data_IF_047118638838
#
_entry.id   IF_047118638838
#
_cell.length_a   1.000
_cell.length_b   1.000
_cell.length_c   1.000
_cell.angle_alpha   90.00
_cell.angle_beta   90.00
_cell.angle_gamma   90.00
#
_symmetry.space_group_name_H-M   'P 1'
#
loop_
_entity.id
_entity.type
_entity.pdbx_description
1 polymer ?
#
# COMPACT_ATOMS: atom_id res chain seq x y z
N UNK A 1 -14.14 -19.77 21.39
CA UNK A 1 -13.71 -20.39 20.16
C UNK A 1 -12.92 -19.17 19.58
N UNK A 2 -12.71 -17.76 20.18
CA UNK A 2 -11.70 -16.31 19.88
C UNK A 2 -10.60 -16.48 19.86
N UNK A 3 -10.08 -17.29 20.64
CA UNK A 3 -8.44 -17.50 20.71
C UNK A 3 -7.60 -18.56 20.53
N UNK A 4 -8.23 -18.94 19.42
CA UNK A 4 -7.48 -20.35 18.82
C UNK A 4 -7.11 -19.51 17.61
N UNK A 5 -7.98 -18.35 17.22
CA UNK A 5 -7.52 -17.75 15.92
C UNK A 5 -6.50 -16.67 16.07
N UNK A 6 -6.60 -16.12 17.68
CA UNK A 6 -5.33 -15.22 17.66
C UNK A 6 -4.05 -15.73 17.64
N UNK A 7 -4.18 -17.46 18.34
CA UNK A 7 -3.03 -18.37 18.38
C UNK A 7 -2.27 -18.43 16.98
N UNK A 8 -2.95 -18.60 15.95
CA UNK A 8 -2.81 -18.68 14.71
C UNK A 8 -1.97 -17.72 13.87
N UNK A 9 -2.84 -16.38 14.03
CA UNK A 9 -1.93 -15.24 13.99
C UNK A 9 -0.44 -14.63 14.43
N UNK A 10 -0.60 -15.36 15.54
CA UNK A 10 0.42 -15.03 16.75
C UNK A 10 1.64 -15.79 16.03
N UNK A 11 1.24 -16.85 15.73
CA UNK A 11 2.52 -18.09 15.15
C UNK A 11 2.75 -17.47 13.54
N UNK A 12 2.26 -16.88 12.92
CA UNK A 12 2.57 -16.28 11.76
C UNK A 12 3.56 -14.52 11.83
N UNK A 13 3.28 -14.11 13.03
CA UNK A 13 3.78 -13.06 13.33
C UNK A 13 5.25 -13.06 14.64
N UNK A 14 4.86 -14.24 14.45
CA UNK A 14 6.38 -14.87 15.37
C UNK A 14 7.65 -14.43 14.57
N UNK A 15 7.79 -14.90 13.66
CA UNK A 15 8.68 -15.17 12.72
C UNK A 15 9.48 -13.88 11.83
N UNK A 16 8.74 -13.12 11.15
CA UNK A 16 8.92 -12.13 10.35
C UNK A 16 9.27 -10.35 10.62
N UNK A 17 10.18 -9.96 9.97
CA UNK A 17 10.32 -8.68 10.86
C UNK A 17 9.69 -7.30 10.17
N UNK A 18 9.51 -7.98 8.82
CA UNK A 18 8.42 -6.80 8.00
C UNK A 18 7.07 -6.66 8.41
N UNK A 19 6.52 -8.06 8.47
CA UNK A 19 5.23 -8.14 8.83
C UNK A 19 4.88 -7.29 10.55
N UNK A 20 5.88 -7.80 11.59
CA UNK A 20 5.91 -7.17 12.72
C UNK A 20 5.78 -5.38 12.38
N UNK A 21 6.78 -4.64 11.57
CA UNK A 21 7.20 -3.43 11.51
C UNK A 21 5.65 -2.97 11.08
N UNK A 22 5.31 -4.10 9.94
CA UNK A 22 3.71 -3.24 9.43
C UNK A 22 2.54 -3.39 10.42
N UNK A 23 2.92 -4.36 11.09
CA UNK A 23 1.42 -4.41 12.09
C UNK A 23 1.27 -3.44 13.51
N UNK A 24 2.99 -3.18 13.77
CA UNK A 24 2.91 -2.38 14.70
C UNK A 24 3.33 -0.43 14.42
N UNK A 25 2.79 -0.25 13.13
CA UNK A 25 2.60 0.81 12.33
C UNK A 25 1.23 1.01 11.33
N UNK A 26 0.38 1.49 12.05
CA UNK A 26 -0.95 2.16 11.52
C UNK A 26 -1.56 2.70 10.41
N UNK A 27 -0.06 3.37 10.59
CA UNK A 27 0.13 4.27 9.42
C UNK A 27 0.19 3.69 7.41
N UNK A 28 1.95 2.90 8.04
CA UNK A 28 2.47 1.87 7.48
C UNK A 28 1.44 0.89 6.76
N UNK A 29 0.44 0.02 7.71
CA UNK A 29 -0.32 -0.87 7.45
C UNK A 29 -1.52 -0.20 6.10
N UNK A 30 -1.85 1.13 6.47
CA UNK A 30 -2.64 1.96 5.53
C UNK A 30 -2.29 2.27 4.22
N UNK A 31 -0.82 2.54 4.44
CA UNK A 31 -0.05 2.99 2.99
C UNK A 31 0.09 1.81 2.26
N UNK A 32 0.58 1.25 2.51
CA UNK A 32 1.13 -0.63 1.74
C UNK A 32 -0.50 -1.12 1.59
N UNK A 33 -1.39 -1.31 2.38
CA UNK A 33 -2.90 -1.57 1.94
C UNK A 33 -3.64 -0.96 0.74
N UNK A 34 -3.40 0.83 0.29
CA UNK A 34 -3.53 1.43 -0.82
C UNK A 34 -2.95 1.21 -1.71
N UNK A 35 -1.43 1.31 -1.66
CA UNK A 35 -0.51 0.80 -3.01
C UNK A 35 -0.95 -1.00 -3.51
N UNK A 36 -1.20 -1.82 -2.62
CA UNK A 36 -1.36 -3.14 -2.76
C UNK A 36 -3.18 -2.93 -3.39
N UNK A 37 -4.13 -2.04 -3.04
CA UNK A 37 -5.16 -1.70 -4.11
C UNK A 37 -5.11 -1.02 -5.38
N UNK A 38 -3.94 -0.61 -5.03
CA UNK A 38 -3.66 0.07 -6.54
C UNK A 38 -3.45 -0.86 -7.75
N UNK A 39 -2.61 -1.88 -7.27
CA UNK A 39 -1.85 -3.14 -8.10
C UNK A 39 -3.60 -4.18 -8.47
N UNK A 40 -4.99 -4.19 -7.41
CA UNK A 40 -6.11 -4.89 -7.74
C UNK A 40 -6.97 -4.39 -8.36
N UNK A 41 -6.81 -2.97 -8.68
CA UNK A 41 -7.95 -1.82 -9.27
C UNK A 41 -8.19 -2.25 -10.29
N UNK A 42 -7.76 -3.06 -11.69
CA UNK A 42 -8.07 -3.60 -12.89
C UNK A 42 -8.89 -4.88 -12.39
N UNK A 43 -8.23 -5.42 -11.76
CA UNK A 43 -8.47 -7.03 -11.21
C UNK A 43 -7.65 -8.05 -11.75
N UNK A 44 -6.60 -7.49 -12.77
CA UNK A 44 -5.64 -8.57 -12.61
C UNK A 44 -3.98 -7.71 -11.97
N UNK A 45 -3.59 -8.28 -11.54
CA UNK A 45 -2.02 -8.06 -10.92
C UNK A 45 -0.93 -8.74 -11.90
N UNK A 46 -0.45 -7.64 -12.89
CA UNK A 46 1.01 -7.40 -13.59
C UNK A 46 2.07 -7.87 -12.90
N UNK A 47 3.18 -8.60 -13.50
CA UNK A 47 4.69 -8.88 -12.89
C UNK A 47 5.12 -7.50 -12.68
N UNK A 48 5.11 -6.51 -13.69
CA UNK A 48 5.59 -4.49 -13.53
C UNK A 48 5.01 -4.24 -12.45
N UNK A 49 4.12 -3.80 -12.13
CA UNK A 49 3.16 -3.33 -10.92
C UNK A 49 4.03 -4.32 -9.63
N UNK A 50 3.62 -5.42 -9.38
CA UNK A 50 4.04 -6.42 -8.69
C UNK A 50 5.89 -5.63 -8.45
N UNK A 51 6.68 -5.75 -9.38
CA UNK A 51 7.72 -6.05 -9.00
C UNK A 51 8.01 -4.32 -8.53
N UNK A 52 7.26 -3.12 -9.15
CA UNK A 52 7.46 -1.85 -8.63
C UNK A 52 6.87 -1.72 -7.22
N UNK A 53 5.97 -2.52 -6.66
CA UNK A 53 5.28 -2.29 -5.41
C UNK A 53 6.92 -3.20 -4.40
N UNK A 54 7.05 -4.21 -4.87
CA UNK A 54 8.41 -5.01 -4.12
C UNK A 54 9.29 -3.99 -4.12
N UNK A 55 10.06 -2.77 -4.97
CA UNK A 55 10.96 -2.20 -5.10
C UNK A 55 10.56 -1.04 -4.08
N UNK A 56 9.34 -0.39 -4.14
CA UNK A 56 8.96 0.56 -3.06
C UNK A 56 8.75 -0.15 -1.50
N UNK A 57 8.16 -1.05 -0.99
CA UNK A 57 8.31 -2.15 0.18
C UNK A 57 9.84 -1.83 0.17
N UNK A 58 11.15 -2.29 -0.56
CA UNK A 58 12.06 -2.28 0.14
C UNK A 58 13.01 -0.70 0.67
N UNK A 59 12.59 0.36 -0.67
CA UNK A 59 13.50 1.10 -0.73
C UNK A 59 13.30 2.38 0.10
N UNK A 60 11.83 2.68 0.09
CA UNK A 60 11.03 3.51 0.41
C UNK A 60 10.37 3.15 2.55
N UNK A 61 9.77 1.91 2.54
CA UNK A 61 9.83 1.44 3.51
C UNK A 61 10.34 0.56 4.63
N UNK A 62 11.75 0.01 3.75
CA UNK A 62 12.16 -0.90 4.31
C UNK A 62 12.12 -2.07 4.50
N UNK A 63 11.36 -2.98 4.00
CA UNK A 63 10.79 -4.21 3.91
C UNK A 63 11.61 -4.97 3.27
N UNK A 64 12.26 -6.21 3.86
CA UNK A 64 12.82 -7.17 2.75
C UNK A 64 12.32 -7.86 1.80
N UNK A 65 13.13 -8.20 0.69
CA UNK A 65 12.71 -8.86 -0.21
C UNK A 65 11.54 -10.18 0.59
N UNK A 66 12.76 -10.73 1.20
CA UNK A 66 12.08 -12.00 1.83
C UNK A 66 10.67 -12.09 2.83
N UNK A 67 9.90 -10.86 3.02
CA UNK A 67 9.28 -10.47 4.18
C UNK A 67 7.61 -9.69 2.91
N UNK A 68 8.01 -9.90 1.76
CA UNK A 68 7.34 -9.21 1.12
C UNK A 68 5.95 -9.81 1.18
N UNK A 69 5.84 -11.39 0.50
CA UNK A 69 5.13 -11.89 0.30
C UNK A 69 4.42 -12.26 1.92
N UNK A 70 4.83 -12.49 3.01
CA UNK A 70 4.58 -12.38 4.33
C UNK A 70 3.27 -11.45 4.61
N UNK A 71 3.66 -10.33 4.38
CA UNK A 71 3.07 -8.97 4.25
C UNK A 71 2.01 -8.66 3.27
N UNK A 72 1.89 -9.37 2.00
CA UNK A 72 0.96 -9.35 1.82
C UNK A 72 -0.39 -10.12 1.67
N UNK A 73 0.42 -11.23 2.26
CA UNK A 73 -0.73 -12.29 3.42
C UNK A 73 -1.38 -11.58 3.96
N UNK A 74 -0.41 -10.95 5.21
CA UNK A 74 -0.89 -9.54 6.59
C UNK A 74 -2.12 -8.79 5.90
N UNK A 75 -1.91 -7.98 4.73
CA UNK A 75 -2.54 -7.24 4.20
C UNK A 75 -3.71 -7.56 3.79
N UNK A 76 -3.65 -9.16 3.28
CA UNK A 76 -5.08 -8.87 3.06
C UNK A 76 -5.93 -9.80 3.83
N UNK A 77 -5.54 -10.27 4.70
CA UNK A 77 -6.18 -10.63 6.26
C UNK A 77 -6.85 -9.69 6.89
N UNK A 78 -6.44 -8.47 6.98
CA UNK A 78 -6.49 -7.29 7.56
C UNK A 78 -7.50 -6.20 6.64
N UNK A 79 -6.94 -6.29 5.36
CA UNK A 79 -7.68 -5.28 4.73
C UNK A 79 -9.01 -5.72 4.04
N UNK A 80 -9.56 -6.70 4.58
CA UNK A 80 -10.92 -6.91 4.65
C UNK A 80 -11.58 -6.40 5.76
N UNK A 81 -10.93 -6.46 6.90
CA UNK A 81 -11.84 -5.49 8.08
C UNK A 81 -11.41 -3.91 7.58
N UNK A 82 -10.47 -3.47 7.18
CA UNK A 82 -10.37 -1.79 7.05
C UNK A 82 -11.23 -0.97 5.52
N UNK A 83 -12.30 -0.88 6.05
CA UNK A 83 -13.63 -0.05 5.12
C UNK A 83 -12.38 1.26 4.76
N UNK A 84 -12.18 1.46 3.65
CA UNK A 84 -11.80 2.20 2.71
C UNK A 84 -11.85 3.93 3.45
N UNK A 85 -12.77 4.31 4.12
CA UNK A 85 -13.34 5.18 5.01
C UNK A 85 -12.18 5.37 6.14
N UNK A 86 -11.91 4.38 6.58
CA UNK A 86 -11.12 4.01 7.99
C UNK A 86 -9.39 4.54 7.65
N UNK A 87 -8.80 4.04 6.39
CA UNK A 87 -7.62 4.46 6.05
C UNK A 87 -7.58 5.98 5.34
N UNK A 88 -8.34 6.94 4.90
CA UNK A 88 -9.16 7.98 4.70
C UNK A 88 -8.64 8.65 5.46
N UNK A 89 -9.31 8.50 6.95
CA UNK A 89 -8.79 9.17 8.67
C UNK A 89 -7.46 9.33 8.85
N UNK A 90 -6.92 7.85 8.67
CA UNK A 90 -5.23 7.82 9.01
C UNK A 90 -4.78 8.78 7.89
N UNK A 91 -4.66 8.77 6.94
CA UNK A 91 -3.85 9.72 5.78
C UNK A 91 -4.15 11.61 6.23
N UNK A 92 -5.13 11.71 6.88
CA UNK A 92 -5.71 13.28 6.76
C UNK A 92 -4.26 13.52 8.35
N UNK A 93 -4.07 12.51 9.10
CA UNK A 93 -3.15 13.30 9.96
C UNK A 93 -2.23 12.98 9.60
N UNK A 94 -1.63 12.40 8.53
CA UNK A 94 0.08 12.76 7.68
C UNK A 94 0.20 13.96 7.76
N UNK A 95 2.05 14.09 7.41
CA UNK A 95 2.04 15.66 6.79
C UNK A 95 2.19 15.46 5.16
N UNK A 96 2.33 16.82 4.74
CA UNK A 96 1.93 16.59 3.47
C UNK A 96 3.16 16.37 2.49
N UNK A 97 3.88 16.04 2.91
CA UNK A 97 5.20 15.43 2.46
C UNK A 97 5.27 13.84 2.05
N UNK A 98 4.67 13.15 3.17
CA UNK A 98 4.33 11.66 3.36
C UNK A 98 3.15 11.14 2.50
N UNK A 99 2.31 11.92 2.43
CA UNK A 99 0.93 12.59 1.40
C UNK A 99 1.52 11.97 0.21
N UNK A 100 2.22 13.44 -0.01
CA UNK A 100 3.22 13.52 -1.58
C UNK A 100 3.65 11.64 -2.08
N UNK A 101 4.55 11.63 -1.40
CA UNK A 101 4.59 10.41 -1.22
C UNK A 101 4.02 8.97 -1.52
N UNK A 102 3.35 9.22 -0.83
CA UNK A 102 2.37 7.32 -0.77
C UNK A 102 1.53 7.83 -2.15
N UNK A 103 1.10 9.08 -2.68
CA UNK A 103 0.68 9.51 -4.27
C UNK A 103 1.73 9.62 -5.39
N UNK A 104 2.84 9.90 -5.39
CA UNK A 104 4.13 9.35 -6.01
C UNK A 104 4.43 7.58 -6.35
N UNK A 105 4.37 6.75 -5.37
CA UNK A 105 4.58 5.36 -5.45
C UNK A 105 3.10 4.76 -5.99
N UNK A 106 2.06 5.44 -5.53
CA UNK A 106 1.12 4.88 -6.51
C UNK A 106 0.87 5.59 -8.05
N UNK A 107 1.38 6.35 -8.20
CA UNK A 107 1.65 6.64 -9.56
C UNK A 107 2.74 5.57 -10.17
N UNK A 108 4.02 5.25 -9.61
CA UNK A 108 4.83 4.11 -10.01
C UNK A 108 4.30 3.07 -10.29
N UNK A 109 3.49 2.73 -9.63
CA UNK A 109 3.05 1.30 -9.77
C UNK A 109 1.92 1.44 -11.03
N UNK A 110 1.06 2.58 -10.90
CA UNK A 110 -0.15 2.82 -11.95
C UNK A 110 0.81 2.42 -13.49
N UNK A 111 1.84 3.20 -13.36
CA UNK A 111 2.79 3.46 -14.52
C UNK A 111 4.13 2.29 -14.95
N UNK A 112 3.80 1.32 -14.15
CA UNK A 112 4.64 0.18 -14.10
C UNK A 112 4.36 -0.63 -15.64
N UNK A 113 3.49 -0.78 -15.91
CA UNK A 113 2.99 -1.20 -17.45
C UNK A 113 2.96 -0.19 -18.35
N UNK A 114 2.88 -0.37 -19.49
CA UNK A 114 2.82 0.55 -20.49
C UNK A 114 0.91 0.79 -20.84
N UNK A 115 0.16 0.20 -20.20
CA UNK A 115 -1.32 0.05 -20.10
C UNK A 115 -2.10 0.47 -19.19
N UNK A 116 -1.77 1.93 -18.50
CA UNK A 116 -2.66 2.90 -17.20
C UNK A 116 -4.30 2.69 -18.22
N UNK A 117 -4.84 1.47 -16.97
CA UNK A 117 -6.08 1.21 -16.98
C UNK A 117 -6.97 2.36 -16.45
N UNK A 118 -8.00 2.36 -17.57
CA UNK A 118 -8.89 3.59 -16.51
C UNK A 118 -9.66 3.08 -15.33
N UNK A 119 -9.93 2.14 -14.58
CA UNK A 119 -9.81 1.54 -13.10
C UNK A 119 -8.86 2.63 -12.12
N UNK A 120 -7.74 2.11 -12.44
CA UNK A 120 -6.48 2.56 -11.91
C UNK A 120 -6.35 4.07 -12.06
N UNK A 121 -6.35 4.72 -13.28
CA UNK A 121 -6.30 5.71 -13.31
C UNK A 121 -7.85 7.04 -12.08
N UNK A 122 -8.85 6.17 -12.38
CA UNK A 122 -9.86 6.94 -11.50
C UNK A 122 -9.59 6.34 -9.84
N UNK A 123 -9.19 5.51 -9.56
CA UNK A 123 -8.64 4.70 -8.29
C UNK A 123 -7.66 6.46 -8.33
N UNK A 124 -6.43 6.02 -8.75
CA UNK A 124 -5.43 7.14 -8.03
C UNK A 124 -6.17 8.69 -7.72
N UNK A 125 -7.28 9.30 -9.07
CA UNK A 125 -7.42 10.61 -9.04
C UNK A 125 -8.42 10.70 -7.24
N UNK A 126 -9.12 9.57 -7.63
CA UNK A 126 -9.60 9.47 -5.99
C UNK A 126 -9.11 9.65 -4.57
N UNK A 127 -7.61 8.91 -4.93
CA UNK A 127 -6.82 9.34 -3.96
C UNK A 127 -6.22 10.51 -3.48
N UNK A 128 -6.09 10.90 -5.23
CA UNK A 128 -5.24 12.07 -4.71
C UNK A 128 -6.13 13.02 -4.24
N UNK A 129 -7.42 13.20 -4.44
CA UNK A 129 -8.68 14.18 -3.87
C UNK A 129 -9.03 14.05 -2.39
N UNK A 130 -8.54 12.70 -2.23
CA UNK A 130 -8.60 12.52 -0.55
C UNK A 130 -7.83 12.45 -0.04
N UNK A 131 -6.19 12.29 -0.07
CA UNK A 131 -5.21 13.22 0.48
C UNK A 131 -4.86 14.41 0.08
N UNK A 132 -5.56 15.57 -0.37
CA UNK A 132 -5.44 16.97 -0.62
C UNK A 132 -4.65 16.97 -1.43
N UNK A 133 -3.69 16.09 -2.80
CA UNK A 133 -2.73 16.36 -3.02
C UNK A 133 -2.67 17.02 -4.80
N UNK A 134 -2.15 17.63 -5.80
CA UNK A 134 -2.22 17.89 -6.83
C UNK A 134 -2.13 17.19 -7.87
N UNK A 135 -2.22 16.62 -8.88
CA UNK A 135 -1.83 15.19 -9.90
C UNK A 135 -0.51 16.05 -10.22
N UNK A 136 -0.19 17.36 -10.44
CA UNK A 136 0.91 18.31 -10.93
C UNK A 136 1.76 17.61 -9.80
N UNK A 137 1.81 17.65 -8.63
CA UNK A 137 3.02 17.43 -7.69
C UNK A 137 3.24 15.68 -7.73
N UNK A 138 3.11 15.02 -8.49
CA UNK A 138 2.86 13.67 -8.58
C UNK A 138 3.16 13.15 -9.85
N UNK A 139 3.66 14.22 -10.80
CA UNK A 139 4.28 13.69 -12.15
C UNK A 139 5.22 14.62 -12.42
N UNK A 140 5.76 15.82 -11.49
CA UNK A 140 6.89 16.14 -11.58
C UNK A 140 8.24 15.54 -11.35
N UNK A 141 9.03 15.48 -12.43
CA UNK A 141 10.09 14.67 -12.26
C UNK A 141 11.27 15.67 -10.66
N UNK A 142 11.85 14.57 -10.11
CA UNK A 142 12.50 15.31 -9.11
C UNK A 142 13.44 16.16 -10.00
N UNK A 143 13.68 17.30 -10.05
CA UNK A 143 15.04 18.06 -10.54
C UNK A 143 16.33 17.62 -10.08
#
# INVERSE_FOLDING_TARGET
MAFALLDQIRSIFDGDPGVRKVADDPVLSAELLMLFRMILADGTVSESEMVAFRRICKDAFGIQETSIDAVIEYLNEFGYETNGSQAIALFRDLDVERRKQLAQHMAEIAKADSQLAESEVRLLRRTLDLLDISPVDVVKPEE
#
